data_IF_409253956608
#
_entry.id   IF_409253956608
#
_cell.length_a   1.000
_cell.length_b   1.000
_cell.length_c   1.000
_cell.angle_alpha   90.00
_cell.angle_beta   90.00
_cell.angle_gamma   90.00
#
_symmetry.space_group_name_H-M   'P 1'
#
loop_
_entity.id
_entity.type
_entity.pdbx_description
1 polymer ?
#
# COMPACT_ATOMS: atom_id res chain seq x y z
N UNK A 1 8.34 1.15 2.39
CA UNK A 1 7.11 0.64 3.27
C UNK A 1 7.37 0.56 4.45
N UNK A 2 8.21 -0.39 5.00
CA UNK A 2 8.09 -0.62 6.69
C UNK A 2 9.04 0.76 7.25
N UNK A 3 9.69 1.28 6.83
CA UNK A 3 10.33 2.56 7.62
C UNK A 3 8.72 3.71 7.56
N UNK A 4 8.00 4.07 6.55
CA UNK A 4 7.05 4.52 6.52
C UNK A 4 5.96 4.62 7.27
N UNK A 5 5.63 3.27 7.57
CA UNK A 5 4.82 2.97 8.43
C UNK A 5 5.63 2.91 9.90
N UNK A 6 6.72 2.77 10.41
CA UNK A 6 7.20 3.14 11.64
C UNK A 6 7.70 4.69 11.88
N UNK A 7 7.72 5.40 10.81
CA UNK A 7 7.60 6.84 10.93
C UNK A 7 6.59 7.17 11.30
N UNK A 8 5.46 6.66 10.92
CA UNK A 8 4.12 7.30 10.99
C UNK A 8 3.34 6.74 12.26
N UNK A 9 3.77 5.83 12.84
CA UNK A 9 3.64 5.05 14.09
C UNK A 9 4.23 5.86 15.15
N UNK A 10 5.47 6.44 14.92
CA UNK A 10 6.29 7.39 16.22
C UNK A 10 5.43 8.83 16.45
N UNK A 11 5.01 9.04 15.48
CA UNK A 11 4.01 10.21 15.48
C UNK A 11 2.80 10.26 16.92
N UNK A 12 2.29 9.05 16.72
CA UNK A 12 1.41 9.23 17.97
C UNK A 12 -0.08 9.68 17.66
N UNK A 13 -0.35 10.16 16.01
CA UNK A 13 -1.22 11.81 15.97
C UNK A 13 -2.78 10.80 15.93
N UNK A 14 -3.52 11.88 16.56
CA UNK A 14 -5.29 11.51 16.94
C UNK A 14 -6.21 11.54 15.11
N UNK A 15 -5.53 12.46 14.29
CA UNK A 15 -5.72 12.77 13.09
C UNK A 15 -5.33 12.79 12.05
N UNK A 16 -6.25 11.98 10.69
CA UNK A 16 -5.36 11.66 9.56
C UNK A 16 -6.17 12.11 8.34
N UNK A 17 -5.57 12.70 7.22
CA UNK A 17 -5.92 12.32 5.79
C UNK A 17 -4.96 12.31 4.92
N UNK A 18 -5.39 11.54 3.49
CA UNK A 18 -5.01 11.24 2.73
C UNK A 18 -5.42 11.46 1.66
N UNK A 19 -4.25 12.17 0.56
CA UNK A 19 -4.37 12.33 -0.63
C UNK A 19 -3.68 11.29 -1.76
N UNK A 20 -5.08 10.70 -2.41
CA UNK A 20 -4.45 9.91 -3.71
C UNK A 20 -4.10 10.92 -4.74
N UNK A 21 -3.30 11.27 -5.78
CA UNK A 21 -2.58 11.83 -6.73
C UNK A 21 -3.50 11.03 -7.91
N UNK A 22 -4.59 10.97 -8.62
CA UNK A 22 -5.51 9.49 -9.47
C UNK A 22 -4.71 10.19 -10.45
N UNK A 23 -4.01 8.83 -11.06
CA UNK A 23 -3.48 8.80 -12.48
C UNK A 23 -1.85 9.91 -12.36
N UNK A 24 -1.41 9.91 -11.66
CA UNK A 24 -0.13 11.18 -11.59
C UNK A 24 0.99 10.92 -12.56
N UNK A 25 1.09 9.61 -13.12
CA UNK A 25 1.72 9.52 -14.11
C UNK A 25 1.20 10.04 -15.29
N UNK A 26 0.06 10.25 -15.61
CA UNK A 26 -0.80 11.12 -16.53
C UNK A 26 -0.70 12.46 -17.02
N UNK A 27 -0.10 12.93 -15.36
CA UNK A 27 0.23 14.45 -15.32
C UNK A 27 1.57 14.80 -15.46
N UNK A 28 2.42 13.89 -15.98
CA UNK A 28 3.67 14.24 -16.26
C UNK A 28 4.10 14.27 -17.76
N UNK A 29 4.55 15.08 -18.42
CA UNK A 29 4.76 15.03 -20.40
C UNK A 29 5.66 14.41 -20.17
N UNK A 30 6.24 13.61 -21.08
CA UNK A 30 7.10 12.74 -22.17
C UNK A 30 7.87 13.50 -22.94
N UNK A 31 8.93 13.86 -22.86
CA UNK A 31 9.96 14.47 -23.72
C UNK A 31 9.51 14.26 -25.25
N UNK A 32 9.38 14.77 -26.09
CA UNK A 32 9.50 14.38 -27.28
C UNK A 32 10.23 13.25 -27.66
N UNK A 33 11.86 13.57 -27.93
CA UNK A 33 12.84 12.74 -28.17
C UNK A 33 12.47 11.43 -27.54
N UNK A 34 11.34 11.01 -26.45
CA UNK A 34 11.14 9.93 -25.54
C UNK A 34 10.10 9.38 -26.09
N UNK A 35 9.24 9.91 -26.74
CA UNK A 35 8.16 9.44 -27.38
C UNK A 35 7.94 8.04 -28.35
N UNK A 36 9.51 7.67 -29.26
CA UNK A 36 9.12 6.69 -30.24
C UNK A 36 9.76 5.59 -29.12
N UNK A 37 10.23 5.48 -28.18
CA UNK A 37 10.28 4.46 -27.58
C UNK A 37 9.18 3.72 -26.30
N UNK A 38 7.88 4.28 -26.70
CA UNK A 38 7.05 3.99 -25.80
C UNK A 38 5.60 3.56 -27.07
N UNK A 39 5.98 3.15 -28.48
CA UNK A 39 4.95 3.22 -29.38
C UNK A 39 4.46 1.51 -29.26
N UNK A 40 3.10 1.48 -29.60
CA UNK A 40 2.62 0.43 -29.56
C UNK A 40 2.24 0.70 -30.83
N UNK A 41 1.54 -0.97 -31.18
CA UNK A 41 0.83 -0.92 -32.09
C UNK A 41 -0.94 -1.49 -32.10
N UNK A 42 -1.80 -0.88 -32.51
CA UNK A 42 -3.56 -1.25 -32.50
C UNK A 42 -4.10 -0.91 -33.61
N UNK A 43 -4.88 -2.52 -34.07
CA UNK A 43 -5.36 -2.52 -35.55
C UNK A 43 -4.51 -2.14 -37.21
N UNK A 44 -3.46 -2.61 -36.68
CA UNK A 44 -1.82 -1.48 -37.92
C UNK A 44 -1.94 -0.39 -37.86
N UNK A 45 -2.29 0.48 -36.95
CA UNK A 45 -1.85 1.81 -36.47
C UNK A 45 -0.67 1.79 -35.24
N UNK A 46 -0.09 3.02 -35.95
CA UNK A 46 0.91 3.10 -34.48
C UNK A 46 0.95 4.57 -33.28
N UNK A 47 0.49 3.89 -31.98
CA UNK A 47 0.29 4.94 -31.18
C UNK A 47 1.52 5.17 -30.19
N UNK A 48 1.92 6.09 -29.77
CA UNK A 48 2.83 6.35 -28.68
C UNK A 48 2.07 7.48 -27.70
N UNK A 49 2.66 7.42 -26.54
CA UNK A 49 2.01 7.86 -25.33
C UNK A 49 3.04 9.13 -25.31
N UNK A 50 2.46 10.21 -24.95
CA UNK A 50 2.75 11.70 -24.62
C UNK A 50 2.70 12.40 -23.10
N UNK A 51 2.51 11.10 -22.58
CA UNK A 51 2.44 11.45 -21.17
C UNK A 51 3.49 10.11 -20.42
N UNK A 52 3.99 9.93 -19.24
CA UNK A 52 4.15 9.26 -18.56
C UNK A 52 3.99 7.87 -18.63
N UNK A 53 3.83 6.73 -19.02
CA UNK A 53 2.97 5.52 -19.41
C UNK A 53 3.26 4.82 -17.92
N UNK A 54 1.55 4.36 -17.66
CA UNK A 54 1.96 3.18 -16.85
C UNK A 54 2.39 1.46 -17.04
N UNK A 55 2.77 1.10 -16.06
CA UNK A 55 3.43 -0.18 -16.59
C UNK A 55 4.67 -0.16 -17.21
N UNK A 56 5.85 1.32 -17.31
CA UNK A 56 7.15 1.26 -17.42
C UNK A 56 7.65 1.13 -16.16
N UNK A 57 8.27 0.71 -15.46
CA UNK A 57 9.33 0.23 -14.74
C UNK A 57 9.89 1.17 -13.74
N UNK A 58 10.10 2.89 -14.46
CA UNK A 58 10.76 3.73 -14.00
C UNK A 58 10.21 5.19 -13.21
N UNK A 59 8.57 4.93 -14.11
CA UNK A 59 7.06 5.50 -14.07
C UNK A 59 7.16 5.70 -12.62
N UNK A 60 7.10 4.87 -11.61
CA UNK A 60 7.19 5.43 -10.20
C UNK A 60 7.73 6.09 -9.75
N UNK A 61 9.07 5.57 -9.93
CA UNK A 61 10.55 6.39 -9.35
C UNK A 61 10.05 8.23 -10.02
N UNK A 62 10.39 8.09 -10.99
CA UNK A 62 10.33 9.66 -11.60
C UNK A 62 9.27 10.59 -10.95
N UNK A 63 8.09 10.02 -10.63
CA UNK A 63 6.60 10.31 -10.16
C UNK A 63 6.54 10.87 -8.95
N UNK A 64 7.29 9.79 -7.43
CA UNK A 64 7.80 10.22 -6.73
C UNK A 64 8.91 11.21 -6.71
N UNK A 65 9.74 11.16 -7.35
CA UNK A 65 10.74 12.78 -7.11
C UNK A 65 10.22 14.09 -7.30
N UNK A 66 9.32 13.65 -8.64
CA UNK A 66 8.74 15.25 -8.93
C UNK A 66 7.65 15.58 -7.98
N UNK A 67 6.83 14.80 -7.70
CA UNK A 67 5.80 15.18 -6.17
C UNK A 67 6.58 15.83 -4.87
N UNK A 68 7.56 14.83 -5.09
CA UNK A 68 8.90 14.84 -3.56
C UNK A 68 9.51 16.45 -3.51
N UNK A 69 9.77 16.77 -4.97
CA UNK A 69 10.78 17.85 -5.37
C UNK A 69 8.97 19.39 -5.09
N UNK A 70 8.11 18.85 -5.87
CA UNK A 70 6.98 19.77 -5.82
C UNK A 70 6.71 20.21 -4.68
N UNK A 71 6.83 18.95 -3.33
CA UNK A 71 6.27 19.32 -1.82
C UNK A 71 7.35 20.17 -0.95
N UNK A 72 8.64 19.83 -1.47
CA UNK A 72 9.53 20.40 -0.69
C UNK A 72 9.69 21.79 -1.14
N UNK A 73 9.44 22.67 -2.38
CA UNK A 73 9.54 23.45 -3.25
C UNK A 73 8.70 24.11 -2.26
N UNK A 74 7.58 24.20 -2.16
CA UNK A 74 6.08 24.35 -2.19
C UNK A 74 5.75 24.62 -0.08
N UNK A 75 7.16 24.19 0.03
CA UNK A 75 7.50 24.25 2.09
C UNK A 75 6.10 23.56 2.41
N UNK A 76 5.84 22.59 1.74
CA UNK A 76 4.73 21.43 2.57
C UNK A 76 4.63 21.21 3.89
N UNK A 77 3.69 21.18 4.58
CA UNK A 77 3.74 20.65 5.95
C UNK A 77 4.32 19.27 5.78
N UNK A 78 4.39 19.15 7.53
CA UNK A 78 4.83 17.26 7.36
C UNK A 78 4.19 16.49 7.17
N UNK A 79 4.51 15.35 6.24
CA UNK A 79 3.72 15.01 5.33
C UNK A 79 4.60 13.41 5.39
N UNK A 80 3.64 11.85 4.62
CA UNK A 80 4.70 11.05 4.28
C UNK A 80 4.08 10.61 2.91
N UNK A 81 4.96 10.51 1.92
CA UNK A 81 4.25 10.11 0.87
C UNK A 81 5.20 8.95 0.24
N UNK A 82 4.32 7.96 -0.39
CA UNK A 82 4.69 6.89 -1.24
C UNK A 82 3.68 7.07 -2.67
N UNK A 83 5.17 7.35 -3.85
CA UNK A 83 4.69 7.71 -5.04
C UNK A 83 3.37 8.54 -4.88
N UNK A 84 2.41 8.41 -5.34
CA UNK A 84 0.91 9.21 -5.91
C UNK A 84 -0.04 9.40 -3.80
N UNK A 85 0.52 8.25 -2.92
CA UNK A 85 -0.17 8.39 -2.09
C UNK A 85 0.64 8.94 -0.65
N UNK A 86 -0.32 10.52 -0.68
CA UNK A 86 0.70 11.31 0.35
C UNK A 86 -0.34 11.11 1.83
N UNK A 87 -0.22 11.14 2.99
CA UNK A 87 -0.94 11.40 3.80
C UNK A 87 -0.18 12.35 5.34
N UNK A 88 -1.09 13.08 5.72
CA UNK A 88 -0.95 14.02 6.89
C UNK A 88 -1.72 13.50 8.15
N UNK A 89 -1.07 14.17 9.12
CA UNK A 89 -1.80 13.80 10.23
C UNK A 89 -1.77 15.11 11.17
N UNK A 90 -2.17 15.03 12.35
CA UNK A 90 -2.33 15.91 13.25
C UNK A 90 -2.88 15.71 14.62
N UNK A 91 -3.08 16.40 15.95
CA UNK A 91 -3.83 16.53 16.74
C UNK A 91 -5.34 16.71 16.81
N UNK A 92 -5.42 17.88 16.24
CA UNK A 92 -6.74 17.75 15.58
C UNK A 92 -7.36 17.99 14.23
N UNK A 93 -8.87 17.74 13.89
CA UNK A 93 -9.48 17.80 12.77
C UNK A 93 -8.65 18.82 11.76
N UNK A 94 -9.15 20.10 12.66
CA UNK A 94 -8.95 21.62 11.80
C UNK A 94 -7.32 21.63 11.08
N UNK A 95 -6.33 20.99 12.18
CA UNK A 95 -5.12 21.04 11.75
C UNK A 95 -4.41 20.12 10.32
N UNK A 96 -5.28 19.09 10.56
CA UNK A 96 -5.08 17.88 9.31
C UNK A 96 -5.84 18.95 8.13
N UNK A 97 -7.11 19.21 8.02
CA UNK A 97 -7.71 20.15 7.41
C UNK A 97 -6.87 20.85 6.43
N UNK A 98 -6.16 21.71 7.51
CA UNK A 98 -5.31 23.08 7.27
C UNK A 98 -3.74 22.14 6.14
N UNK A 99 -3.60 21.14 6.62
CA UNK A 99 -2.00 20.62 6.28
C UNK A 99 -2.80 20.19 4.88
N UNK A 100 -3.47 19.67 4.72
CA UNK A 100 -4.58 18.87 3.77
C UNK A 100 -4.43 20.12 2.57
N UNK A 101 -5.06 20.72 2.66
CA UNK A 101 -5.12 22.01 1.49
C UNK A 101 -4.24 22.59 1.35
N UNK A 102 -3.25 22.85 2.20
CA UNK A 102 -1.89 23.37 1.78
C UNK A 102 -0.99 22.54 0.78
N UNK A 103 -1.15 20.85 1.31
CA UNK A 103 -0.76 20.21 -0.14
C UNK A 103 -1.45 20.02 -0.97
N UNK A 104 -2.62 20.48 -1.24
CA UNK A 104 -3.37 20.00 -2.69
C UNK A 104 -3.39 21.32 -3.18
N UNK A 105 -2.81 22.39 -2.79
CA UNK A 105 -2.69 23.93 -3.32
C UNK A 105 -1.41 23.76 -3.93
N UNK A 106 -0.24 23.49 -3.23
CA UNK A 106 0.96 22.78 -3.77
C UNK A 106 0.97 22.46 -4.95
N UNK A 107 0.53 21.00 -4.65
CA UNK A 107 0.51 19.97 -5.69
C UNK A 107 -0.47 20.50 -7.39
N UNK A 108 -1.27 21.05 -7.20
CA UNK A 108 -2.27 21.53 -8.26
C UNK A 108 -1.13 23.05 -8.91
N UNK A 109 -1.01 23.74 -7.77
CA UNK A 109 0.17 24.43 -8.92
C UNK A 109 1.63 23.65 -9.85
N UNK A 110 1.71 22.51 -9.37
CA UNK A 110 2.83 21.75 -9.97
C UNK A 110 2.00 20.96 -10.74
N UNK A 111 1.11 21.73 -11.19
CA UNK A 111 0.01 20.64 -12.69
C UNK A 111 -0.43 19.32 -12.24
N UNK A 112 -0.22 18.51 -11.11
CA UNK A 112 -0.79 17.69 -10.74
C UNK A 112 -2.35 17.65 -10.70
N UNK A 113 -3.61 16.58 -11.26
CA UNK A 113 -4.57 16.12 -11.02
C UNK A 113 -4.67 15.73 -9.94
N UNK A 114 -5.96 16.54 -8.90
CA UNK A 114 -6.25 15.73 -7.21
C UNK A 114 -8.37 16.07 -7.78
N UNK A 115 -8.56 14.50 -7.41
CA UNK A 115 -9.60 14.89 -7.27
C UNK A 115 -10.62 14.80 -6.17
N UNK A 116 -11.51 14.95 -5.84
CA UNK A 116 -12.46 15.27 -4.40
C UNK A 116 -12.41 14.22 -4.03
N UNK A 117 -12.85 13.32 -4.24
CA UNK A 117 -12.93 11.86 -4.33
C UNK A 117 -11.88 11.12 -3.58
N UNK A 118 -10.58 11.36 -4.09
CA UNK A 118 -9.43 10.76 -3.86
C UNK A 118 -8.51 11.49 -2.48
N UNK A 119 -9.71 12.47 -1.95
CA UNK A 119 -9.11 13.00 -0.59
C UNK A 119 -9.78 12.45 0.20
N UNK A 120 -9.29 12.21 1.44
CA UNK A 120 -10.28 11.46 2.52
C UNK A 120 -9.64 11.99 3.98
N UNK A 121 -10.51 12.12 4.95
CA UNK A 121 -10.39 12.57 5.89
C UNK A 121 -10.47 14.08 6.10
N UNK A 122 -10.10 14.86 7.01
CA UNK A 122 -9.40 14.66 8.77
C UNK A 122 -10.42 13.32 9.37
N UNK A 123 -9.89 12.33 9.51
CA UNK A 123 -10.63 11.27 10.34
C UNK A 123 -9.22 10.46 11.30
N UNK A 124 -9.88 9.98 12.32
CA UNK A 124 -9.34 8.94 13.50
C UNK A 124 -8.96 7.86 12.95
N UNK A 125 -10.16 7.66 11.73
CA UNK A 125 -9.43 6.23 11.30
C UNK A 125 -9.33 6.15 9.67
N UNK A 126 -8.02 5.45 9.28
CA UNK A 126 -7.79 6.06 8.21
C UNK A 126 -7.33 4.68 7.38
N UNK A 127 -7.03 4.49 6.11
CA UNK A 127 -6.05 3.13 5.12
C UNK A 127 -5.39 3.98 4.24
N UNK A 128 -4.07 3.63 4.50
CA UNK A 128 -2.99 4.40 3.89
C UNK A 128 -2.38 2.80 3.34
N UNK A 129 -1.61 2.84 2.48
CA UNK A 129 -0.88 1.72 1.86
C UNK A 129 -1.48 -0.19 2.38
N UNK A 130 -2.20 0.26 2.68
CA UNK A 130 -3.02 -1.13 2.67
C UNK A 130 -3.39 -1.11 4.39
N UNK A 131 -2.60 -0.44 5.05
CA UNK A 131 -3.12 -0.38 6.52
C UNK A 131 -3.51 0.43 7.10
N UNK A 132 -4.54 -0.09 8.37
CA UNK A 132 -5.30 0.62 8.66
C UNK A 132 -4.64 1.23 9.48
N UNK A 133 -4.90 2.68 10.24
CA UNK A 133 -4.29 3.40 11.01
C UNK A 133 -5.33 4.31 12.03
N UNK A 134 -5.33 4.05 13.39
CA UNK A 134 -6.37 4.63 14.40
C UNK A 134 -5.28 4.65 16.10
N UNK A 135 -5.75 5.71 16.54
CA UNK A 135 -4.94 6.16 17.77
C UNK A 135 -3.66 6.04 17.69
N UNK A 136 -2.53 6.61 16.71
CA UNK A 136 -1.20 6.17 16.51
C UNK A 136 -0.65 4.99 16.32
N UNK A 137 -1.77 3.75 15.96
CA UNK A 137 -1.25 2.42 16.08
C UNK A 137 -1.68 1.83 14.37
N UNK A 138 -0.76 1.03 13.93
CA UNK A 138 -1.28 0.23 13.10
C UNK A 138 -1.94 -1.06 13.32
N UNK A 139 -2.83 -1.59 12.19
CA UNK A 139 -3.90 -2.21 12.16
C UNK A 139 -4.14 -3.04 11.15
N UNK A 140 -3.94 -4.25 10.86
CA UNK A 140 -4.93 -5.02 9.98
C UNK A 140 -6.54 -4.41 9.84
N UNK A 141 -6.38 -4.19 8.12
CA UNK A 141 -7.87 -3.93 8.27
C UNK A 141 -9.06 -5.23 8.72
N UNK A 142 -9.97 -4.61 8.72
CA UNK A 142 -10.97 -6.30 9.43
C UNK A 142 -11.84 -6.66 8.11
N UNK A 143 -11.52 -6.37 7.16
CA UNK A 143 -11.70 -7.44 5.61
C UNK A 143 -10.82 -8.11 5.61
N UNK A 144 -9.35 -7.57 5.82
CA UNK A 144 -8.51 -8.63 5.25
C UNK A 144 -8.46 -9.71 6.46
N UNK A 145 -8.92 -9.63 7.73
CA UNK A 145 -9.29 -10.45 8.50
C UNK A 145 -10.17 -11.67 8.63
N UNK A 146 -11.01 -10.75 8.28
CA UNK A 146 -12.79 -11.54 7.85
C UNK A 146 -12.23 -12.46 6.83
N UNK A 147 -11.35 -12.14 5.61
CA UNK A 147 -11.20 -12.91 4.56
C UNK A 147 -10.18 -13.91 4.99
N UNK A 148 -9.45 -14.09 5.29
CA UNK A 148 -8.67 -14.97 5.92
C UNK A 148 -8.82 -15.82 7.05
N UNK A 149 -10.37 -15.52 7.87
CA UNK A 149 -11.01 -16.44 9.05
C UNK A 149 -12.17 -16.96 7.77
N UNK A 150 -12.33 -16.59 7.04
CA UNK A 150 -13.41 -16.76 6.17
C UNK A 150 -12.61 -18.66 5.10
N UNK A 151 -11.52 -18.03 4.98
CA UNK A 151 -10.71 -19.06 3.95
C UNK A 151 -10.83 -20.29 4.53
N UNK A 152 -11.26 -21.38 3.25
CA UNK A 152 -11.01 -22.98 3.40
C UNK A 152 -9.68 -23.72 4.23
N UNK A 153 -9.88 -24.51 4.56
CA UNK A 153 -8.70 -25.18 4.90
C UNK A 153 -7.31 -24.88 3.56
N UNK A 154 -6.13 -25.08 3.88
CA UNK A 154 -5.14 -25.46 2.91
C UNK A 154 -5.06 -26.82 2.62
N UNK A 155 -5.27 -27.15 1.58
CA UNK A 155 -5.36 -28.78 1.05
C UNK A 155 -4.29 -29.05 -0.06
N UNK A 156 -3.33 -27.78 -0.31
CA UNK A 156 -2.40 -28.07 -1.45
C UNK A 156 -1.58 -27.22 -1.23
N UNK A 157 0.08 -27.67 -1.91
CA UNK A 157 1.11 -27.10 -1.43
C UNK A 157 1.01 -25.43 -1.88
N UNK A 158 0.30 -25.69 -3.12
CA UNK A 158 0.37 -24.25 -3.72
C UNK A 158 -0.22 -23.34 -3.18
N UNK A 159 -1.29 -24.11 -2.80
CA UNK A 159 -2.56 -22.79 -1.21
C UNK A 159 -1.67 -22.09 -0.36
N UNK A 160 -0.65 -23.41 0.15
CA UNK A 160 -0.18 -22.99 1.43
C UNK A 160 1.44 -21.83 0.99
N UNK A 161 2.01 -22.14 -0.55
CA UNK A 161 2.62 -20.98 -0.70
C UNK A 161 1.39 -19.68 -0.64
N UNK A 162 0.84 -19.65 -1.43
CA UNK A 162 -0.22 -18.52 -1.74
C UNK A 162 -0.03 -17.77 -0.61
N UNK A 163 -0.60 -18.36 0.25
CA UNK A 163 -0.74 -18.25 2.17
C UNK A 163 -0.32 -17.43 2.51
N UNK A 164 1.33 -18.25 2.47
CA UNK A 164 2.52 -17.34 3.21
C UNK A 164 3.00 -16.27 1.98
N UNK A 165 2.57 -16.10 1.22
CA UNK A 165 2.73 -14.70 0.61
C UNK A 165 2.01 -14.14 0.77
N UNK A 166 0.63 -14.19 0.91
CA UNK A 166 -0.35 -13.37 1.33
C UNK A 166 -0.23 -12.87 2.89
N UNK A 167 -0.14 -13.71 3.74
CA UNK A 167 0.14 -13.45 5.34
C UNK A 167 1.71 -12.35 5.34
N UNK A 168 3.05 -12.83 4.86
CA UNK A 168 3.84 -12.34 4.61
C UNK A 168 3.76 -10.93 4.52
N UNK A 169 3.19 -10.08 3.87
CA UNK A 169 3.02 -8.52 4.47
C UNK A 169 2.36 -8.04 5.24
N UNK A 170 1.80 -8.73 6.29
CA UNK A 170 1.17 -8.47 7.81
C UNK A 170 2.09 -8.96 8.98
N UNK A 171 3.60 -9.46 8.42
CA UNK A 171 4.35 -10.14 9.33
C UNK A 171 4.39 -9.84 10.49
N UNK A 172 4.53 -7.83 9.91
CA UNK A 172 4.73 -7.04 11.74
C UNK A 172 3.55 -7.05 12.30
N UNK A 173 2.40 -7.35 12.00
CA UNK A 173 1.58 -7.42 12.88
C UNK A 173 1.28 -8.54 13.78
N UNK A 174 2.00 -9.60 13.52
CA UNK A 174 1.61 -10.94 14.30
C UNK A 174 2.98 -11.11 14.91
N UNK A 175 2.79 -10.79 16.24
CA UNK A 175 3.80 -11.44 17.27
C UNK A 175 4.29 -12.89 17.11
N UNK A 176 5.22 -12.96 17.53
CA UNK A 176 6.19 -14.36 16.96
C UNK A 176 5.77 -15.19 15.84
N UNK A 177 5.14 -14.29 14.13
CA UNK A 177 5.09 -14.96 13.46
C UNK A 177 5.81 -15.98 13.06
N UNK A 178 7.67 -15.95 12.91
CA UNK A 178 8.62 -16.80 12.36
C UNK A 178 7.76 -18.33 13.25
N UNK A 179 7.39 -18.40 14.20
CA UNK A 179 7.19 -19.44 15.01
C UNK A 179 5.82 -20.24 14.39
N UNK A 180 4.95 -19.30 14.36
CA UNK A 180 3.63 -19.86 13.61
C UNK A 180 3.27 -20.39 12.57
N UNK A 181 4.21 -19.67 11.75
CA UNK A 181 4.27 -20.29 10.09
C UNK A 181 5.26 -21.42 9.76
N UNK A 182 6.21 -21.48 10.31
CA UNK A 182 7.38 -22.36 10.52
C UNK A 182 6.62 -23.98 9.97
N UNK A 183 5.49 -24.62 10.50
CA UNK A 183 4.94 -25.75 9.87
C UNK A 183 4.49 -25.78 8.67
N UNK A 184 4.15 -23.96 8.52
CA UNK A 184 3.67 -24.81 7.08
C UNK A 184 4.93 -23.73 5.96
N UNK A 185 6.01 -23.75 5.95
CA UNK A 185 7.41 -23.40 5.57
C UNK A 185 7.71 -24.93 5.59
N UNK A 186 7.18 -26.06 6.13
CA UNK A 186 8.06 -27.08 6.39
C UNK A 186 7.49 -27.89 5.49
N UNK A 187 5.60 -28.14 4.96
CA UNK A 187 4.76 -28.68 3.96
C UNK A 187 4.95 -28.17 2.99
N UNK A 188 5.83 -27.10 2.25
CA UNK A 188 5.92 -26.32 1.13
C UNK A 188 7.42 -26.73 0.37
N UNK A 189 8.15 -27.74 1.44
CA UNK A 189 9.53 -27.56 0.50
C UNK A 189 9.44 -28.65 -0.43
N UNK A 190 10.51 -28.66 -1.66
CA UNK A 190 10.44 -29.43 -2.88
C UNK A 190 10.66 -30.89 -2.22
N UNK A 191 11.60 -31.26 -1.60
CA UNK A 191 11.62 -32.67 -0.68
C UNK A 191 11.08 -33.37 -0.24
N UNK A 192 9.54 -32.49 0.10
CA UNK A 192 8.37 -33.12 1.12
C UNK A 192 7.23 -33.86 0.76
N UNK A 193 6.63 -34.44 0.62
CA UNK A 193 5.37 -34.87 0.27
C UNK A 193 4.05 -34.27 0.85
N UNK A 194 3.36 -33.51 0.31
CA UNK A 194 1.66 -32.64 1.49
C UNK A 194 1.35 -33.80 1.89
N UNK A 195 2.18 -33.90 3.30
CA UNK A 195 1.30 -34.39 3.99
C UNK A 195 1.25 -33.57 5.35
N UNK A 196 -0.63 -33.38 6.34
CA UNK A 196 -0.36 -32.52 7.28
C UNK A 196 -0.23 -34.25 8.42
N UNK A 197 1.03 -33.76 9.24
CA UNK A 197 1.70 -34.65 9.93
C UNK A 197 0.61 -34.55 11.10
N UNK A 198 0.18 -36.09 11.55
CA UNK A 198 -0.88 -36.31 12.91
C UNK A 198 -1.39 -35.39 14.02
N UNK A 199 -0.13 -34.61 14.42
CA UNK A 199 0.30 -33.68 15.58
C UNK A 199 -0.47 -32.73 15.28
N UNK A 200 -0.78 -32.32 13.70
CA UNK A 200 -1.14 -31.41 12.90
C UNK A 200 -2.52 -31.44 11.54
N UNK A 201 -2.86 -32.27 12.17
CA UNK A 201 -4.18 -33.16 12.04
C UNK A 201 -5.88 -32.29 12.01
N UNK A 202 -5.69 -30.62 12.35
CA UNK A 202 -6.48 -29.79 11.64
C UNK A 202 -6.06 -28.63 11.06
N UNK A 203 -6.23 -28.97 9.83
CA UNK A 203 -6.16 -27.46 8.87
C UNK A 203 -6.26 -26.42 10.37
N UNK A 204 -5.47 -25.25 9.86
CA UNK A 204 -4.64 -24.43 10.93
C UNK A 204 -6.48 -23.67 11.33
N UNK A 205 -7.04 -24.17 12.77
CA UNK A 205 -8.47 -24.18 13.37
C UNK A 205 -8.82 -22.60 12.79
N UNK A 206 -9.96 -22.28 12.63
CA UNK A 206 -10.33 -21.06 12.48
C UNK A 206 -10.43 -19.92 13.22
N UNK A 207 -10.08 -20.26 14.88
CA UNK A 207 -9.65 -20.14 15.60
C UNK A 207 -7.99 -19.40 15.98
N UNK A 208 -6.94 -20.17 15.24
CA UNK A 208 -5.94 -20.13 15.57
C UNK A 208 -5.74 -18.90 14.27
N UNK A 209 -6.11 -19.03 13.16
CA UNK A 209 -6.34 -17.52 12.10
C UNK A 209 -6.23 -16.69 12.88
N UNK A 210 -7.45 -16.61 13.71
CA UNK A 210 -8.28 -15.69 14.60
C UNK A 210 -7.27 -14.79 15.78
N UNK A 211 -6.29 -15.77 16.15
CA UNK A 211 -5.19 -15.80 16.94
C UNK A 211 -4.09 -15.02 16.17
N UNK A 212 -3.36 -15.45 14.55
CA UNK A 212 -3.31 -14.56 14.07
C UNK A 212 -3.18 -13.51 13.65
N UNK A 213 -4.68 -13.02 13.79
CA UNK A 213 -4.80 -11.37 13.45
C UNK A 213 -5.11 -10.70 14.28
N UNK A 214 -4.56 -10.86 15.67
CA UNK A 214 -5.27 -10.48 17.04
C UNK A 214 -4.32 -9.16 17.19
#
# INVERSE_FOLDING_TARGET
MLELQYELESKAAKWYATIDIASAFFSIPLAAECRAQFAFTWKGVQYTWNRLPQGWKHSPTICHGLIQAALEKGEAPEHLQYIDDIIVWGNTAGEVFEKGEKIIQILLKAGFAIKRSKVKGPAQEIQFLGVKWQDGRRQIPTEVINKITAMSPLTSKKETQAFLGAIGFWRMHIPEYSQIVSPLYLVTRKKNDFHWALNSSKPLPRSSRRSLMR
#
